data_IF_871754269511
#
_entry.id   IF_871754269511
#
_cell.length_a   1.000
_cell.length_b   1.000
_cell.length_c   1.000
_cell.angle_alpha   90.00
_cell.angle_beta   90.00
_cell.angle_gamma   90.00
#
_symmetry.space_group_name_H-M   'P 1'
#
loop_
_entity.id
_entity.type
_entity.pdbx_description
1 polymer ?
#
# COMPACT_ATOMS: atom_id res chain seq x y z
N UNK A 1 5.13 -12.74 13.04
CA UNK A 1 5.40 -11.28 12.50
C UNK A 1 4.47 -11.00 11.29
N UNK A 2 4.12 -9.65 11.49
CA UNK A 2 2.62 -9.09 10.55
C UNK A 2 3.05 -8.31 9.66
N UNK A 3 2.57 -8.26 8.47
CA UNK A 3 3.53 -7.70 7.19
C UNK A 3 1.85 -7.46 6.62
N UNK A 4 2.01 -6.30 5.70
CA UNK A 4 0.74 -5.50 4.80
C UNK A 4 1.53 -5.24 3.57
N UNK A 5 0.43 -5.63 2.54
CA UNK A 5 0.26 -4.88 1.34
C UNK A 5 -1.01 -4.54 0.91
N UNK A 6 -0.92 -3.67 -0.38
CA UNK A 6 -1.80 -2.66 -1.26
C UNK A 6 -1.50 -3.80 -2.37
N UNK A 7 -3.09 -3.71 -2.59
CA UNK A 7 -3.37 -4.28 -4.16
C UNK A 7 -4.49 -3.36 -4.79
N UNK A 8 -4.99 -3.22 -6.25
CA UNK A 8 -6.27 -2.54 -6.87
C UNK A 8 -7.05 -3.06 -7.09
N UNK A 9 -8.13 -3.11 -7.15
CA UNK A 9 -9.53 -3.95 -7.48
C UNK A 9 -9.42 -3.67 -9.47
N UNK A 10 -8.72 -4.92 -9.92
CA UNK A 10 -8.36 -4.81 -11.25
C UNK A 10 -9.11 -6.61 -11.79
N UNK A 11 -9.64 -6.85 -12.81
CA UNK A 11 -9.90 -7.57 -13.52
C UNK A 11 -8.56 -8.71 -13.53
N UNK A 12 -8.98 -9.61 -12.81
CA UNK A 12 -7.90 -10.75 -12.80
C UNK A 12 -7.33 -10.91 -14.51
N UNK A 13 -6.27 -10.89 -14.47
CA UNK A 13 -5.30 -11.34 -15.89
C UNK A 13 -5.63 -9.85 -16.90
N UNK A 14 -5.83 -9.06 -16.34
CA UNK A 14 -6.48 -7.50 -17.30
C UNK A 14 -5.04 -6.96 -17.01
N UNK A 15 -4.78 -6.22 -18.09
CA UNK A 15 -3.73 -5.22 -18.20
C UNK A 15 -3.30 -4.29 -17.11
N UNK A 16 -4.60 -3.64 -16.25
CA UNK A 16 -4.42 -3.38 -15.33
C UNK A 16 -3.93 -4.01 -13.95
N UNK A 17 -4.28 -5.44 -14.16
CA UNK A 17 -3.83 -6.27 -12.42
C UNK A 17 -2.43 -6.52 -13.01
N UNK A 18 -1.85 -7.22 -14.23
CA UNK A 18 -0.70 -7.29 -14.81
C UNK A 18 0.17 -6.20 -13.81
N UNK A 19 -0.25 -5.26 -14.03
CA UNK A 19 0.93 -3.60 -14.05
C UNK A 19 0.74 -3.22 -12.77
N UNK A 20 -0.27 -3.40 -12.05
CA UNK A 20 -0.65 -2.51 -10.80
C UNK A 20 -0.78 -3.80 -9.39
N UNK A 21 -0.74 -5.14 -9.58
CA UNK A 21 -0.96 -5.82 -8.83
C UNK A 21 0.04 -7.09 -8.73
N UNK A 22 1.59 -6.77 -9.06
CA UNK A 22 2.65 -7.19 -9.10
C UNK A 22 3.11 -7.59 -8.18
N UNK A 23 3.25 -6.28 -7.37
CA UNK A 23 3.77 -6.26 -5.74
C UNK A 23 2.67 -6.66 -5.26
N UNK A 24 2.16 -7.60 -4.81
CA UNK A 24 1.20 -8.04 -4.04
C UNK A 24 1.28 -9.54 -4.21
N UNK A 25 1.32 -9.97 -5.73
CA UNK A 25 2.64 -11.07 -5.67
C UNK A 25 3.49 -11.72 -5.22
N UNK A 26 4.22 -10.79 -5.25
CA UNK A 26 5.67 -10.57 -4.55
C UNK A 26 5.69 -10.66 -3.26
N UNK A 27 4.85 -9.67 -2.30
CA UNK A 27 4.33 -9.69 -1.14
C UNK A 27 4.09 -10.77 -0.71
N UNK A 28 2.95 -11.78 -1.53
CA UNK A 28 3.02 -13.15 -0.68
C UNK A 28 4.17 -14.22 -0.72
N UNK A 29 4.83 -14.39 -1.75
CA UNK A 29 5.77 -14.75 -1.55
C UNK A 29 6.60 -15.10 -0.66
N UNK A 30 7.36 -13.56 -0.46
CA UNK A 30 7.90 -13.53 0.63
C UNK A 30 7.10 -13.68 2.27
N UNK A 31 6.28 -13.44 2.19
CA UNK A 31 5.19 -13.55 3.60
C UNK A 31 5.57 -14.97 3.77
N UNK A 32 4.86 -15.84 2.60
CA UNK A 32 5.43 -17.49 2.72
C UNK A 32 6.60 -18.02 3.17
N UNK A 33 7.85 -17.66 2.22
CA UNK A 33 9.37 -17.59 3.05
C UNK A 33 9.47 -17.17 4.26
N UNK A 34 8.83 -16.40 4.66
CA UNK A 34 9.42 -15.88 5.98
C UNK A 34 8.58 -16.20 7.40
N UNK A 35 7.45 -16.74 6.56
CA UNK A 35 6.33 -17.42 7.74
C UNK A 35 5.41 -16.45 8.00
N UNK A 36 5.02 -15.14 7.40
CA UNK A 36 4.72 -13.89 8.33
C UNK A 36 2.76 -14.33 8.11
N UNK A 37 2.11 -13.53 9.50
CA UNK A 37 0.83 -12.84 8.96
C UNK A 37 0.75 -12.04 8.07
N UNK A 38 0.12 -12.41 6.99
CA UNK A 38 0.14 -11.40 6.00
C UNK A 38 -1.10 -10.76 5.63
N UNK A 39 -1.77 -9.47 5.47
CA UNK A 39 -2.57 -8.65 5.05
C UNK A 39 -2.24 -7.79 4.10
N UNK A 40 -3.61 -8.01 3.16
CA UNK A 40 -4.12 -7.19 1.91
C UNK A 40 -5.00 -6.73 2.05
N UNK A 41 -4.54 -5.43 1.50
CA UNK A 41 -5.91 -4.26 1.33
C UNK A 41 -5.87 -3.75 -0.03
N UNK A 42 -7.31 -3.86 -0.92
CA UNK A 42 -7.54 -3.55 -1.94
C UNK A 42 -8.05 -2.19 -2.13
N UNK A 43 -7.48 -1.38 -2.99
CA UNK A 43 -8.22 0.34 -3.47
C UNK A 43 -9.00 -0.34 -4.39
N UNK A 44 -10.01 0.20 -4.33
CA UNK A 44 -11.44 0.29 -5.00
C UNK A 44 -11.28 1.43 -5.23
N UNK A 45 -11.71 2.19 -7.18
CA UNK A 45 -11.88 2.88 -6.98
C UNK A 45 -13.37 3.77 -7.25
N UNK A 46 -13.97 4.29 -5.67
CA UNK A 46 -15.14 4.26 -5.52
C UNK A 46 -15.29 5.76 -4.54
N UNK A 47 -16.22 5.94 -4.53
CA UNK A 47 -16.99 7.24 -3.74
C UNK A 47 -16.01 7.43 -2.34
N UNK A 48 -15.54 6.28 -1.54
CA UNK A 48 -14.84 6.19 -0.19
C UNK A 48 -13.23 6.88 -0.64
N UNK A 49 -12.65 6.36 -1.57
CA UNK A 49 -11.32 6.98 -2.32
C UNK A 49 -11.97 8.64 -2.96
N UNK A 50 -12.46 8.75 -3.26
CA UNK A 50 -12.77 10.83 -3.46
C UNK A 50 -12.92 10.94 -2.60
N UNK A 51 -13.77 10.37 -1.71
CA UNK A 51 -14.25 11.32 -0.17
C UNK A 51 -12.80 11.46 0.68
N UNK A 52 -11.88 10.77 0.46
CA UNK A 52 -10.51 10.52 1.16
C UNK A 52 -9.75 11.81 0.80
N UNK A 53 -9.52 12.23 -0.66
CA UNK A 53 -8.33 12.88 -1.29
C UNK A 53 -8.41 13.93 -0.56
N UNK A 54 -9.09 15.30 -0.29
CA UNK A 54 -9.47 16.19 0.36
C UNK A 54 -8.73 15.76 1.66
N UNK A 55 -8.76 14.92 2.62
CA UNK A 55 -8.30 15.08 3.64
C UNK A 55 -7.22 14.51 3.57
N UNK A 56 -6.56 13.78 2.78
CA UNK A 56 -5.17 13.38 2.34
C UNK A 56 -4.71 14.84 1.71
N UNK A 57 -4.71 15.44 1.12
CA UNK A 57 -4.22 16.84 0.76
C UNK A 57 -4.37 17.70 1.90
N UNK A 58 -5.23 17.70 2.90
CA UNK A 58 -5.24 18.74 4.03
C UNK A 58 -4.37 18.20 4.95
N UNK A 59 -4.21 16.59 5.06
CA UNK A 59 -3.21 16.23 6.09
C UNK A 59 -1.58 16.30 5.72
N UNK A 60 -1.89 16.74 4.62
CA UNK A 60 0.26 16.74 3.83
C UNK A 60 0.51 17.71 4.36
N UNK A 61 1.89 17.91 4.79
CA UNK A 61 2.49 19.61 5.01
C UNK A 61 2.49 20.60 3.53
N UNK A 62 2.33 20.25 2.51
CA UNK A 62 2.31 20.92 1.35
C UNK A 62 1.63 20.03 0.44
N UNK A 63 0.78 20.60 -0.71
CA UNK A 63 -0.14 20.05 -1.59
C UNK A 63 1.11 19.39 -2.79
N UNK A 64 1.85 18.40 -2.64
CA UNK A 64 2.83 18.25 -3.59
C UNK A 64 2.28 17.03 -4.07
N UNK A 65 1.91 16.86 -5.62
CA UNK A 65 2.08 15.06 -6.20
C UNK A 65 2.66 14.01 -5.86
N UNK A 66 2.80 13.01 -4.36
CA UNK A 66 2.68 12.21 -4.25
C UNK A 66 1.88 11.08 -4.32
N UNK A 67 1.80 10.38 -5.64
CA UNK A 67 0.80 9.61 -5.57
C UNK A 67 0.88 7.93 -4.59
N UNK A 68 2.10 7.97 -4.05
CA UNK A 68 2.43 6.68 -3.13
C UNK A 68 1.25 6.93 -1.53
N UNK A 69 0.84 8.44 -1.44
CA UNK A 69 0.43 8.66 -0.20
C UNK A 69 -0.90 7.77 0.40
N UNK A 70 -2.09 7.82 -1.02
CA UNK A 70 -3.32 6.97 -0.71
C UNK A 70 -2.55 5.37 -0.50
N UNK A 71 -1.37 4.71 -1.05
CA UNK A 71 -1.61 3.49 -0.27
C UNK A 71 -1.00 3.38 1.06
N UNK A 72 -0.03 4.45 1.16
CA UNK A 72 0.79 4.43 3.04
C UNK A 72 -0.76 4.68 3.57
N UNK A 73 -1.24 5.46 3.36
CA UNK A 73 -2.66 5.90 4.30
C UNK A 73 -3.46 4.37 4.26
N UNK A 74 -3.77 3.95 3.15
CA UNK A 74 -4.48 2.20 3.20
C UNK A 74 -3.38 1.42 4.04
N UNK A 75 -2.51 1.53 3.86
CA UNK A 75 -1.59 0.43 4.79
C UNK A 75 -1.55 0.40 6.53
N UNK A 76 -1.39 1.99 6.77
CA UNK A 76 -1.17 2.51 7.98
C UNK A 76 -2.94 2.38 8.89
N UNK A 77 -3.78 2.33 7.85
CA UNK A 77 -5.19 2.39 8.57
C UNK A 77 -5.57 1.09 8.59
N UNK A 78 -5.06 -0.09 7.77
CA UNK A 78 -5.02 -1.43 7.92
C UNK A 78 -4.57 -1.90 9.28
N UNK A 79 -3.09 -1.61 9.26
CA UNK A 79 -1.96 -1.66 10.52
C UNK A 79 -2.75 -1.03 11.73
N UNK A 80 -3.27 -0.19 11.72
CA UNK A 80 -4.03 0.33 12.97
C UNK A 80 -4.78 -0.26 13.46
N UNK A 81 -6.03 -0.76 12.08
CA UNK A 81 -7.15 -1.81 13.19
C UNK A 81 -6.87 -3.42 13.26
N UNK A 82 -5.56 -3.72 12.69
CA UNK A 82 -4.78 -5.19 13.17
C UNK A 82 -3.81 -4.83 14.49
N UNK A 83 -4.15 -3.96 15.11
CA UNK A 83 -3.36 -3.74 16.31
C UNK A 83 -1.86 -3.29 16.50
N UNK A 84 -1.50 -3.13 15.61
CA UNK A 84 -0.07 -2.93 14.55
C UNK A 84 0.17 -1.34 15.17
N UNK A 85 1.00 -0.49 16.07
CA UNK A 85 1.04 0.79 16.26
C UNK A 85 2.42 1.50 15.82
N UNK A 86 2.81 0.37 15.07
CA UNK A 86 4.53 0.52 14.55
C UNK A 86 4.86 0.02 13.10
N UNK A 87 5.15 0.26 11.94
CA UNK A 87 5.84 0.00 10.97
C UNK A 87 7.16 -0.05 10.70
N UNK A 88 7.92 -0.54 10.09
CA UNK A 88 8.66 -0.43 9.38
C UNK A 88 8.53 -0.26 7.65
N UNK A 89 9.28 0.67 6.98
CA UNK A 89 8.96 0.78 5.61
C UNK A 89 10.54 0.72 4.84
N UNK A 90 10.35 0.16 3.90
CA UNK A 90 11.69 0.11 3.26
C UNK A 90 11.97 1.60 2.12
N UNK A 91 11.67 2.65 2.18
CA UNK A 91 11.94 4.05 1.70
C UNK A 91 12.76 4.29 2.05
N UNK A 92 13.77 5.32 1.18
CA UNK A 92 15.26 5.79 1.24
C UNK A 92 16.28 4.61 0.65
N UNK A 93 15.79 3.08 0.20
CA UNK A 93 16.65 2.25 -0.25
C UNK A 93 17.24 2.64 -1.44
N UNK A 94 16.56 3.13 -2.30
CA UNK A 94 17.01 3.50 -4.03
C UNK A 94 17.43 4.55 -3.86
N UNK A 95 17.25 5.45 -2.87
CA UNK A 95 17.78 6.90 -3.22
C UNK A 95 19.47 7.05 -2.38
N UNK A 96 19.77 5.61 -1.33
CA UNK A 96 20.55 5.21 -1.00
C UNK A 96 21.57 4.72 -1.56
N UNK A 97 21.35 3.92 -2.36
CA UNK A 97 21.84 2.64 -3.44
C UNK A 97 22.02 2.99 -4.93
N UNK A 98 21.43 4.33 -5.19
CA UNK A 98 21.18 4.35 -6.64
C UNK A 98 20.25 3.64 -7.23
N UNK A 99 19.28 3.12 -7.28
CA UNK A 99 18.36 2.44 -7.32
C UNK A 99 17.63 3.13 -8.70
#
# INVERSE_FOLDING_TARGET
>A
MQTFTVGFDAPAGSKADQKFNVDVRYAALVAERFHTHHHTITIRQDEHLSALLPHLVYAMDEPISMPTIIQTVYVAALARRSGVPVMLGGDAGDELFLG
#
